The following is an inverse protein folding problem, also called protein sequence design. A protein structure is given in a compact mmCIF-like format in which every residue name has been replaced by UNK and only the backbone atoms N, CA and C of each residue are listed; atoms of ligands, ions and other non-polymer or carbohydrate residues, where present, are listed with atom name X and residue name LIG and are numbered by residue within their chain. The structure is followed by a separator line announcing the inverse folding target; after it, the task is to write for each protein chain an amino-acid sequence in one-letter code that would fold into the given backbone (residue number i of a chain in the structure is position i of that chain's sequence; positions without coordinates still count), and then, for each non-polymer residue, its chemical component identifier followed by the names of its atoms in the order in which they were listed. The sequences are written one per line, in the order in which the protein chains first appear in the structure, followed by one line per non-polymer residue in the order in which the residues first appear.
data_IF_326827030378
#
_entry.id   IF_326827030378
#
_cell.length_a   1.000
_cell.length_b   1.000
_cell.length_c   1.000
_cell.angle_alpha   90.00
_cell.angle_beta   90.00
_cell.angle_gamma   90.00
#
_symmetry.space_group_name_H-M   'P 1'
#
loop_
_entity.id
_entity.type
_entity.pdbx_description
1 polymer ?
#
# COMPACT_ATOMS: atom_id res chain seq x y z
N UNK A 1 -18.35 -1.58 12.26
CA UNK A 1 -19.84 -2.21 12.42
C UNK A 1 -20.57 -1.38 12.75
N UNK A 2 -20.18 -0.24 13.51
CA UNK A 2 -20.74 0.75 14.28
C UNK A 2 -19.75 1.50 14.72
N UNK A 3 -19.97 2.78 13.98
CA UNK A 3 -19.15 4.74 14.44
C UNK A 3 -18.12 4.65 13.35
N UNK A 4 -17.17 5.41 13.34
CA UNK A 4 -16.44 6.36 12.63
C UNK A 4 -15.10 6.00 13.44
N UNK A 5 -14.32 5.50 12.75
CA UNK A 5 -13.20 5.00 12.94
C UNK A 5 -11.77 6.10 12.26
N UNK A 6 -10.99 7.23 12.84
CA UNK A 6 -10.39 8.02 12.20
C UNK A 6 -8.93 7.13 12.13
N UNK A 7 -7.64 6.37 11.12
CA UNK A 7 -6.94 6.78 11.45
C UNK A 7 -5.52 7.13 10.67
N UNK A 8 -4.95 7.59 11.34
CA UNK A 8 -3.87 8.65 10.87
C UNK A 8 -2.70 7.91 10.67
N UNK A 9 -1.89 7.53 9.62
CA UNK A 9 -0.51 7.36 9.27
C UNK A 9 0.16 8.71 9.11
N UNK A 10 1.61 8.15 8.75
CA UNK A 10 2.20 9.16 8.30
C UNK A 10 2.43 10.03 7.47
N UNK A 11 1.80 9.87 5.94
CA UNK A 11 1.16 10.59 4.74
C UNK A 11 -0.35 10.49 4.49
N UNK A 12 -1.09 10.36 5.54
CA UNK A 12 -2.87 10.67 5.44
C UNK A 12 -3.30 9.99 6.35
N UNK A 13 -4.50 10.41 6.43
CA UNK A 13 -5.67 10.30 7.41
C UNK A 13 -6.80 10.11 6.80
N UNK A 14 -7.53 8.48 7.26
CA UNK A 14 -8.24 7.97 6.91
C UNK A 14 -9.98 7.55 7.55
N UNK A 15 -10.64 7.87 6.77
CA UNK A 15 -11.76 7.69 7.81
C UNK A 15 -12.63 6.05 7.63
N UNK A 16 -12.61 5.42 8.97
CA UNK A 16 -13.26 3.96 8.59
C UNK A 16 -14.41 4.28 8.80
N UNK A 17 -15.35 4.27 7.91
CA UNK A 17 -16.75 4.14 8.78
C UNK A 17 -17.60 3.08 8.96
N UNK A 18 -18.90 2.43 8.94
CA UNK A 18 -19.45 1.23 8.97
C UNK A 18 -19.80 0.85 7.39
N UNK A 19 -18.59 -0.52 7.22
CA UNK A 19 -18.70 -0.58 5.95
C UNK A 19 -17.40 -1.21 5.24
N UNK A 20 -16.32 -0.10 5.79
CA UNK A 20 -14.98 0.05 5.67
C UNK A 20 -14.33 -1.20 5.97
N UNK A 21 -13.51 -1.65 5.16
CA UNK A 21 -12.40 -2.72 5.58
C UNK A 21 -11.26 -1.76 5.40
N UNK A 22 -10.33 -1.88 6.20
CA UNK A 22 -8.77 -1.46 6.10
C UNK A 22 -7.48 -2.50 6.28
N UNK A 23 -6.76 -2.62 5.16
CA UNK A 23 -5.50 -3.51 5.54
C UNK A 23 -4.42 -2.67 5.70
N UNK A 24 -3.75 -3.28 7.12
CA UNK A 24 -2.74 -2.18 7.53
C UNK A 24 -1.69 -3.66 7.36
N UNK A 25 -0.63 -2.88 6.27
CA UNK A 25 0.61 -3.98 6.43
C UNK A 25 1.86 -3.82 7.77
N UNK A 26 2.44 -4.95 8.03
CA UNK A 26 3.14 -5.38 9.06
C UNK A 26 4.25 -4.22 8.96
N UNK A 27 4.43 -3.48 10.45
CA UNK A 27 5.38 -2.44 10.69
C UNK A 27 4.73 -0.94 10.22
N UNK A 28 3.79 -0.82 9.72
CA UNK A 28 3.21 0.49 9.26
C UNK A 28 2.38 1.27 10.57
N UNK A 29 3.27 2.46 10.86
CA UNK A 29 2.92 3.25 11.98
C UNK A 29 1.95 3.81 11.75
N UNK A 30 0.61 3.32 12.61
CA UNK A 30 -0.69 4.23 12.90
C UNK A 30 -0.78 4.92 14.15
N UNK A 31 -2.16 5.67 14.06
CA UNK A 31 -2.53 6.36 15.33
C UNK A 31 -4.59 6.38 15.37
N UNK A 32 -5.22 5.88 16.06
CA UNK A 32 -6.21 5.33 15.93
C UNK A 32 -7.08 6.71 16.71
N UNK A 33 -7.90 7.46 16.18
CA UNK A 33 -9.00 8.22 16.97
C UNK A 33 -9.91 7.66 17.06
N UNK A 34 -10.88 7.96 17.39
CA UNK A 34 -12.66 7.80 17.37
C UNK A 34 -12.93 9.16 17.09
N UNK A 35 -13.91 9.04 15.88
CA UNK A 35 -14.79 10.36 15.51
C UNK A 35 -15.94 9.83 16.23
N UNK A 36 -16.73 8.81 16.85
CA UNK A 36 -17.59 9.03 17.16
C UNK A 36 -17.78 8.51 18.81
N UNK A 37 -18.63 8.30 19.48
CA UNK A 37 -18.61 8.55 21.33
C UNK A 37 -18.17 6.21 21.10
N UNK A 38 -18.48 6.02 20.13
CA UNK A 38 -19.12 4.43 20.26
C UNK A 38 -18.23 3.95 19.08
N UNK A 39 -17.46 3.03 18.80
CA UNK A 39 -16.82 2.10 18.03
C UNK A 39 -16.77 1.12 17.59
N UNK A 40 -17.13 0.18 17.00
CA UNK A 40 -17.28 -1.82 16.70
C UNK A 40 -16.16 -1.76 15.52
N UNK A 41 -15.37 -2.57 15.50
CA UNK A 41 -14.22 -3.24 14.48
C UNK A 41 -14.24 -4.74 14.73
N UNK A 42 -13.99 -5.39 13.78
CA UNK A 42 -13.62 -6.41 14.03
C UNK A 42 -12.35 -6.22 13.56
N UNK A 43 -11.00 -6.48 13.93
CA UNK A 43 -10.07 -6.82 13.37
C UNK A 43 -9.29 -8.60 13.41
N UNK A 44 -8.59 -8.62 12.42
CA UNK A 44 -8.02 -10.08 11.85
C UNK A 44 -6.51 -10.04 12.05
N UNK A 45 -5.40 -10.25 12.66
CA UNK A 45 -4.29 -10.22 12.76
C UNK A 45 -3.95 -11.23 11.66
N UNK A 46 -3.03 -11.15 11.02
CA UNK A 46 -2.42 -12.17 10.44
C UNK A 46 -1.17 -12.24 9.97
N UNK A 47 -0.25 -13.31 9.32
CA UNK A 47 1.26 -13.21 8.78
C UNK A 47 1.05 -13.95 7.57
N UNK A 48 1.43 -13.76 6.41
CA UNK A 48 1.91 -14.37 5.29
C UNK A 48 3.49 -15.28 5.67
N UNK A 49 3.63 -16.15 4.89
CA UNK A 49 4.46 -16.77 4.69
C UNK A 49 5.83 -16.21 3.95
N UNK A 50 5.17 -15.57 2.94
CA UNK A 50 6.13 -14.76 1.99
C UNK A 50 6.07 -13.12 2.19
N UNK A 51 7.20 -12.45 1.79
CA UNK A 51 7.01 -10.83 2.56
C UNK A 51 6.27 -10.44 1.53
N UNK A 52 5.17 -10.61 1.31
CA UNK A 52 4.50 -9.95 0.05
C UNK A 52 3.93 -8.58 0.50
N UNK A 53 4.34 -7.74 0.08
CA UNK A 53 4.40 -6.35 0.21
C UNK A 53 2.62 -5.92 -0.10
N UNK A 54 1.90 -6.06 0.85
CA UNK A 54 0.77 -5.70 0.94
C UNK A 54 0.62 -4.29 0.99
N UNK A 55 0.18 -3.08 0.74
CA UNK A 55 0.18 -2.16 0.42
C UNK A 55 -1.48 -1.55 1.39
N UNK A 56 -1.54 -0.89 1.96
CA UNK A 56 -2.59 -0.25 2.86
C UNK A 56 -3.97 -0.26 1.30
N UNK A 57 -4.90 -0.69 1.71
CA UNK A 57 -6.27 -1.30 0.59
C UNK A 57 -6.93 -0.66 1.67
N UNK A 58 -7.63 1.23 1.31
CA UNK A 58 -9.04 1.10 2.05
C UNK A 58 -9.92 1.41 1.08
N UNK A 59 -10.95 0.23 1.38
CA UNK A 59 -12.42 -0.38 0.58
C UNK A 59 -12.95 0.44 1.34
N UNK A 60 -13.56 1.81 0.84
CA UNK A 60 -15.20 2.87 1.50
C UNK A 60 -16.24 1.71 1.04
N UNK A 61 -16.88 1.72 2.09
CA UNK A 61 -18.37 1.01 1.51
C UNK A 61 -18.79 0.19 0.44
N UNK A 62 -18.21 -1.18 0.95
CA UNK A 62 -18.87 -2.19 0.38
C UNK A 62 -19.90 -2.58 0.57
N UNK A 63 -21.01 -2.02 0.05
CA UNK A 63 -22.00 -2.11 -0.25
C UNK A 63 -23.12 -3.69 0.06
N UNK A 64 -22.11 -4.24 0.45
CA UNK A 64 -22.67 -5.49 0.13
C UNK A 64 -22.61 -6.51 1.35
N UNK A 65 -23.42 -7.22 2.38
CA UNK A 65 -23.75 -7.86 3.23
C UNK A 65 -22.75 -9.28 3.39
N UNK A 66 -22.29 -9.43 2.27
CA UNK A 66 -21.66 -10.79 2.20
C UNK A 66 -20.03 -10.46 3.15
N UNK A 67 -19.74 -8.96 2.90
CA UNK A 67 -18.00 -8.81 3.64
C UNK A 67 -18.34 -8.61 5.39
N UNK A 68 -19.21 -8.43 5.62
CA UNK A 68 -19.56 -8.06 6.73
C UNK A 68 -19.84 -9.70 7.69
N UNK A 69 -20.66 -10.38 7.00
CA UNK A 69 -21.24 -11.75 7.56
C UNK A 69 -19.87 -12.30 7.37
N UNK A 70 -18.93 -12.40 6.29
CA UNK A 70 -17.53 -13.50 6.25
C UNK A 70 -16.71 -12.61 7.77
N UNK A 71 -16.36 -11.47 8.37
CA UNK A 71 -16.14 -10.87 9.55
C UNK A 71 -16.66 -11.55 10.44
N UNK A 72 -17.85 -11.99 10.73
CA UNK A 72 -18.83 -11.83 11.69
C UNK A 72 -19.09 -13.51 11.94
N UNK A 73 -18.57 -14.33 10.74
CA UNK A 73 -18.45 -15.43 10.59
C UNK A 73 -17.27 -15.85 10.68
N UNK A 74 -16.10 -15.75 11.00
CA UNK A 74 -14.78 -15.45 11.62
C UNK A 74 -14.89 -15.44 13.31
N UNK A 75 -15.41 -14.39 13.57
CA UNK A 75 -15.70 -14.09 14.98
C UNK A 75 -16.12 -15.07 15.84
N UNK A 76 -17.62 -15.57 15.29
CA UNK A 76 -18.42 -16.93 15.33
C UNK A 76 -17.31 -18.24 15.75
N UNK A 77 -16.37 -18.28 14.35
CA UNK A 77 -15.40 -19.63 14.58
C UNK A 77 -14.30 -19.55 14.92
N UNK A 78 -13.69 -18.00 15.70
CA UNK A 78 -13.02 -18.14 16.86
C UNK A 78 -13.15 -18.62 17.89
N UNK A 79 -14.47 -18.03 18.24
CA UNK A 79 -15.24 -18.23 19.61
C UNK A 79 -15.38 -19.63 20.36
N UNK A 80 -15.87 -20.84 19.06
CA UNK A 80 -15.96 -22.31 19.16
C UNK A 80 -14.20 -22.49 19.71
N UNK A 81 -13.72 -22.40 19.51
CA UNK A 81 -12.13 -23.21 19.77
C UNK A 81 -12.39 -24.18 19.78
N UNK A 82 -12.97 -24.93 18.97
CA UNK A 82 -13.29 -26.41 18.78
C UNK A 82 -11.95 -26.60 18.14
N UNK A 83 -11.81 -28.33 17.88
CA UNK A 83 -10.04 -28.91 17.56
C UNK A 83 -9.93 -28.30 16.04
N UNK A 84 -11.02 -28.15 15.54
CA UNK A 84 -10.67 -27.58 13.59
C UNK A 84 -11.19 -26.12 13.59
N UNK A 85 -11.29 -25.08 14.54
CA UNK A 85 -11.29 -23.92 14.66
C UNK A 85 -10.41 -23.22 13.49
N UNK A 86 -8.67 -23.79 13.52
CA UNK A 86 -7.96 -22.82 12.71
C UNK A 86 -8.15 -23.50 11.30
N UNK A 87 -8.56 -24.16 10.70
CA UNK A 87 -8.57 -24.85 9.47
C UNK A 87 -9.91 -23.55 8.74
N UNK A 88 -11.27 -23.45 9.76
CA UNK A 88 -12.42 -22.92 9.20
C UNK A 88 -11.89 -21.76 9.20
N UNK A 89 -11.14 -20.98 10.25
CA UNK A 89 -10.73 -19.40 10.02
C UNK A 89 -9.99 -19.24 8.86
N UNK A 90 -8.92 -19.89 8.45
CA UNK A 90 -8.12 -19.68 7.48
C UNK A 90 -9.31 -19.81 6.67
N UNK A 91 -10.04 -20.71 5.81
CA UNK A 91 -11.01 -21.04 4.74
C UNK A 91 -11.85 -19.37 4.65
N UNK A 92 -12.67 -19.13 5.77
CA UNK A 92 -12.91 -17.78 5.91
C UNK A 92 -12.24 -16.62 5.61
N UNK A 93 -10.96 -16.32 5.92
CA UNK A 93 -9.61 -15.74 6.09
C UNK A 93 -9.61 -15.62 4.02
N UNK A 94 -9.52 -17.20 3.68
CA UNK A 94 -9.15 -16.77 1.99
C UNK A 94 -10.35 -16.00 1.11
N UNK A 95 -11.56 -15.81 1.73
CA UNK A 95 -12.81 -15.94 1.40
C UNK A 95 -12.59 -14.56 1.26
N UNK A 96 -12.65 -13.83 2.33
CA UNK A 96 -12.23 -12.89 2.42
C UNK A 96 -11.51 -12.02 1.51
N UNK A 97 -9.69 -12.52 1.83
CA UNK A 97 -8.97 -12.12 0.73
C UNK A 97 -9.85 -11.84 -0.80
N UNK A 98 -9.76 -13.18 -1.21
CA UNK A 98 -10.51 -13.49 -2.19
C UNK A 98 -11.86 -12.38 -2.95
N UNK A 99 -12.92 -12.21 -2.10
CA UNK A 99 -13.70 -10.76 -2.09
C UNK A 99 -12.89 -9.63 -2.24
N UNK A 100 -11.84 -9.11 -1.55
CA UNK A 100 -10.98 -8.26 -1.71
C UNK A 100 -10.32 -7.84 -3.06
N UNK A 101 -9.77 -8.74 -3.14
CA UNK A 101 -9.17 -8.77 -4.85
C UNK A 101 -9.87 -8.64 -5.61
N UNK A 102 -11.17 -9.25 -5.62
CA UNK A 102 -12.27 -9.19 -6.79
C UNK A 102 -12.61 -7.93 -6.84
N UNK A 103 -12.94 -7.52 -5.93
CA UNK A 103 -13.43 -5.78 -5.53
C UNK A 103 -12.42 -4.61 -6.16
N UNK A 104 -10.98 -5.15 -5.94
CA UNK A 104 -9.99 -4.64 -6.28
C UNK A 104 -9.94 -4.75 -7.96
N UNK A 105 -10.11 -5.64 -8.72
CA UNK A 105 -9.91 -6.17 -10.02
C UNK A 105 -11.08 -5.58 -10.83
N UNK A 106 -12.24 -5.45 -9.85
CA UNK A 106 -13.84 -4.72 -10.27
C UNK A 106 -13.41 -2.76 -10.36
N UNK A 107 -12.21 -2.70 -9.66
CA UNK A 107 -12.26 -1.19 -9.74
C UNK A 107 -11.03 -0.91 -10.74
N UNK A 108 -9.99 -2.13 -11.22
CA UNK A 108 -9.49 -1.94 -12.26
C UNK A 108 -10.67 -2.07 -13.65
N UNK A 109 -11.37 -2.55 -13.42
CA UNK A 109 -12.29 -2.74 -14.63
C UNK A 109 -13.37 -1.41 -14.84
N UNK A 110 -12.86 -0.53 -13.88
CA UNK A 110 -13.69 0.78 -14.13
C UNK A 110 -13.42 1.29 -15.62
N UNK A 111 -14.51 2.46 -15.72
CA UNK A 111 -14.02 3.01 -17.23
C UNK A 111 -12.88 4.45 -16.88
N UNK A 112 -12.70 4.73 -15.37
CA UNK A 112 -11.49 5.39 -14.78
C UNK A 112 -10.04 4.76 -14.90
N UNK A 113 -9.68 3.42 -14.51
CA UNK A 113 -8.15 2.64 -14.72
C UNK A 113 -8.24 2.84 -16.28
N UNK A 114 -9.57 2.19 -16.73
CA UNK A 114 -8.98 2.03 -18.66
C UNK A 114 -8.58 3.59 -19.28
N UNK A 115 -9.09 4.64 -18.74
CA UNK A 115 -8.56 5.70 -19.19
C UNK A 115 -6.55 5.64 -19.00
N UNK A 116 -6.42 5.45 -17.89
CA UNK A 116 -5.07 5.70 -17.33
C UNK A 116 -4.30 4.91 -17.54
N UNK A 117 -4.71 3.30 -17.78
CA UNK A 117 -3.98 1.98 -17.92
C UNK A 117 -2.56 1.88 -19.30
N UNK A 118 -2.57 2.79 -20.56
CA UNK A 118 -1.33 2.80 -21.09
C UNK A 118 -0.39 3.43 -20.34
N UNK A 119 -0.70 4.75 -19.43
CA UNK A 119 0.11 5.52 -18.57
C UNK A 119 0.74 4.78 -17.69
N UNK A 120 -0.20 3.92 -16.90
CA UNK A 120 0.24 2.83 -15.94
C UNK A 120 1.54 2.27 -16.25
N UNK A 121 1.01 1.74 -17.32
CA UNK A 121 2.13 0.57 -18.25
C UNK A 121 3.33 1.37 -18.31
N UNK A 122 3.13 2.27 -19.24
CA UNK A 122 4.44 3.06 -19.24
C UNK A 122 5.29 3.57 -17.89
N UNK A 123 4.43 4.16 -17.03
CA UNK A 123 5.05 4.18 -15.87
C UNK A 123 5.54 3.61 -15.30
N UNK A 124 5.37 2.02 -15.57
CA UNK A 124 6.03 0.94 -14.76
C UNK A 124 7.16 0.39 -15.40
N UNK A 125 7.37 0.77 -16.82
CA UNK A 125 8.74 0.78 -17.64
C UNK A 125 9.87 1.40 -17.35
N UNK A 126 8.99 2.53 -16.90
CA UNK A 126 10.03 4.02 -17.52
C UNK A 126 10.04 4.79 -15.87
N UNK A 127 9.56 4.46 -15.01
CA UNK A 127 9.68 5.41 -13.77
C UNK A 127 11.29 5.30 -13.19
N UNK A 128 12.20 4.81 -13.73
CA UNK A 128 13.69 4.70 -13.17
C UNK A 128 14.30 5.67 -13.74
N UNK A 129 14.08 6.15 -15.33
CA UNK A 129 14.33 7.54 -16.17
C UNK A 129 14.63 8.81 -15.38
N UNK A 130 15.76 9.25 -15.49
CA UNK A 130 16.48 10.60 -15.03
C UNK A 130 15.33 11.75 -15.39
N UNK A 131 15.03 11.50 -16.47
CA UNK A 131 13.89 12.71 -17.26
C UNK A 131 12.30 12.02 -17.20
N UNK A 132 12.04 11.39 -16.76
CA UNK A 132 10.82 10.93 -16.41
C UNK A 132 9.92 11.81 -15.62
N UNK A 133 8.88 11.98 -16.64
CA UNK A 133 7.98 13.30 -16.65
C UNK A 133 6.40 12.92 -16.30
N UNK A 134 5.49 13.14 -15.12
CA UNK A 134 4.20 12.94 -15.11
C UNK A 134 3.67 13.50 -16.19
N UNK A 135 3.86 14.76 -16.91
CA UNK A 135 3.17 15.16 -18.20
C UNK A 135 3.10 14.38 -18.95
N UNK A 136 3.98 13.53 -19.21
CA UNK A 136 3.94 12.72 -20.37
C UNK A 136 2.72 11.16 -20.25
N UNK A 137 2.45 10.96 -19.10
CA UNK A 137 1.02 10.32 -18.38
C UNK A 137 0.29 10.33 -19.02
N UNK A 138 -0.37 11.85 -18.27
CA UNK A 138 -1.13 12.95 -18.30
C UNK A 138 -1.65 12.33 -20.43
N UNK A 139 -0.38 13.03 -21.19
CA UNK A 139 -0.39 12.80 -22.62
C UNK A 139 -0.95 11.57 -23.16
N UNK A 140 -0.13 10.85 -21.93
CA UNK A 140 -0.73 9.02 -23.07
C UNK A 140 -2.22 8.61 -22.83
N UNK A 141 -2.24 9.40 -21.64
CA UNK A 141 -4.03 8.86 -21.22
C UNK A 141 -5.24 10.31 -22.18
N UNK A 142 -4.44 10.88 -22.88
CA UNK A 142 -5.09 11.80 -23.16
C UNK A 142 -6.18 13.14 -22.74
N UNK A 143 -5.87 13.71 -21.57
CA UNK A 143 -6.12 14.32 -20.42
C UNK A 143 -4.98 15.48 -19.84
N UNK A 144 -5.55 16.35 -19.18
CA UNK A 144 -4.98 17.28 -18.58
C UNK A 144 -3.99 16.49 -17.38
N UNK A 145 -2.83 17.13 -17.11
CA UNK A 145 -2.23 16.64 -16.17
C UNK A 145 -2.75 16.77 -14.88
N UNK A 146 -3.52 17.91 -14.29
CA UNK A 146 -4.22 18.17 -13.20
C UNK A 146 -5.47 16.72 -12.96
N UNK A 147 -5.82 16.70 -14.14
CA UNK A 147 -7.38 15.59 -14.09
C UNK A 147 -6.58 14.42 -14.01
N UNK A 148 -5.19 13.79 -14.63
CA UNK A 148 -4.53 12.49 -14.57
C UNK A 148 -4.53 12.51 -12.91
N UNK A 149 -3.72 13.48 -12.29
CA UNK A 149 -3.16 13.54 -10.90
C UNK A 149 -4.52 13.11 -10.06
N UNK A 150 -5.22 13.59 -10.03
CA UNK A 150 -6.73 13.47 -9.40
C UNK A 150 -7.80 11.88 -9.35
N UNK A 151 -7.32 11.63 -10.91
CA UNK A 151 -7.71 10.34 -11.45
C UNK A 151 -7.17 9.06 -10.78
N UNK A 152 -5.33 9.25 -11.24
CA UNK A 152 -5.02 8.10 -10.17
C UNK A 152 -4.97 8.37 -8.85
N UNK A 153 -5.48 9.67 -8.34
CA UNK A 153 -5.26 9.78 -6.71
C UNK A 153 -6.27 8.71 -6.63
N UNK A 154 -7.27 9.07 -7.16
CA UNK A 154 -9.01 8.32 -6.60
C UNK A 154 -8.32 6.58 -6.87
N UNK A 155 -7.72 6.41 -7.54
CA UNK A 155 -7.65 5.37 -8.00
C UNK A 155 -6.58 4.51 -6.65
N UNK A 156 -5.48 4.97 -6.73
CA UNK A 156 -4.23 4.25 -6.12
C UNK A 156 -3.99 5.29 -4.66
N UNK A 157 -4.84 6.38 -4.44
CA UNK A 157 -4.56 7.08 -3.12
C UNK A 157 -3.54 7.36 -2.71
N UNK A 158 -2.52 7.82 -3.79
CA UNK A 158 -1.81 8.47 -3.41
C UNK A 158 -1.26 9.59 -4.85
N UNK A 159 -0.07 10.38 -4.86
CA UNK A 159 -0.31 11.11 -6.36
C UNK A 159 0.99 10.36 -6.75
N UNK A 160 0.64 10.52 -8.63
CA UNK A 160 1.82 9.37 -8.80
C UNK A 160 3.28 9.96 -8.64
N UNK A 161 3.62 11.39 -7.80
CA UNK A 161 4.93 11.42 -7.55
C UNK A 161 5.23 10.54 -6.27
N UNK A 162 4.48 10.28 -5.45
CA UNK A 162 4.65 9.65 -4.27
C UNK A 162 4.40 8.22 -4.47
N UNK A 163 4.03 7.69 -5.43
CA UNK A 163 3.54 6.18 -6.37
C UNK A 163 5.29 6.19 -6.76
N UNK A 164 5.49 6.65 -7.23
CA UNK A 164 7.34 6.56 -8.12
C UNK A 164 8.22 6.38 -7.18
N UNK A 165 7.93 7.56 -6.03
CA UNK A 165 9.34 7.96 -4.54
C UNK A 165 9.22 6.40 -3.76
N UNK A 166 8.03 6.17 -3.71
CA UNK A 166 7.83 4.70 -3.05
C UNK A 166 8.59 3.24 -3.44
N UNK A 167 8.14 3.43 -4.78
CA UNK A 167 8.67 2.34 -5.86
C UNK A 167 10.26 2.23 -6.24
N UNK A 168 10.90 3.67 -5.88
CA UNK A 168 12.07 3.54 -5.77
C UNK A 168 12.62 3.35 -4.89
N UNK A 169 12.48 3.33 -3.94
CA UNK A 169 12.79 3.90 -2.41
C UNK A 169 12.89 1.74 -2.05
N UNK A 170 11.40 1.46 -2.45
CA UNK A 170 11.62 0.28 -1.82
C UNK A 170 13.03 -1.26 -2.77
N UNK A 171 12.85 -0.75 -4.70
CA UNK A 171 14.07 -0.84 -4.97
C UNK A 171 15.48 -0.51 -4.10
N UNK A 172 15.09 0.59 -3.83
CA UNK A 172 16.66 1.32 -3.10
C UNK A 172 16.74 0.65 -1.68
N UNK A 173 16.16 -0.09 -1.19
CA UNK A 173 16.59 -1.22 -0.05
C UNK A 173 17.14 -2.37 -0.46
N UNK A 174 16.62 -3.10 -1.71
CA UNK A 174 16.55 -4.40 -2.25
C UNK A 174 18.99 -4.13 -2.90
N UNK A 175 19.15 -3.09 -3.48
CA UNK A 175 19.89 -2.91 -4.07
C UNK A 175 20.89 -2.63 -2.95
N UNK A 176 20.74 -1.81 -2.11
CA UNK A 176 21.47 -1.67 -0.43
C UNK A 176 21.64 -2.78 0.65
N UNK A 177 21.08 -4.09 0.31
CA UNK A 177 21.42 -5.30 0.58
C UNK A 177 23.01 -5.70 0.07
N UNK A 178 23.30 -5.34 -1.33
CA UNK A 178 24.15 -5.79 -1.79
C UNK A 178 25.44 -4.76 -1.39
N UNK A 179 26.59 -6.09 -0.84
CA UNK A 179 27.60 -5.29 -0.18
C UNK A 179 28.79 -4.23 -1.82
N UNK A 180 28.25 -4.95 -3.02
CA UNK A 180 29.00 -4.85 -3.59
C UNK A 180 28.65 -2.93 -4.17
N UNK A 181 27.14 -2.12 -4.34
CA UNK A 181 26.41 -1.19 -4.67
C UNK A 181 27.08 -0.13 -3.53
N UNK A 182 27.73 0.77 -3.70
CA UNK A 182 27.71 2.03 -3.22
C UNK A 182 26.31 2.88 -3.42
N UNK A 183 26.22 3.71 -2.28
CA UNK A 183 25.30 4.43 -2.27
C UNK A 183 24.92 5.25 -3.28
N UNK A 184 25.66 5.90 -4.59
CA UNK A 184 26.03 6.70 -5.52
C UNK A 184 25.59 5.95 -6.88
N UNK A 185 26.21 4.63 -6.61
CA UNK A 185 25.74 3.90 -7.73
C UNK A 185 24.07 3.16 -7.71
N UNK A 186 23.46 2.81 -6.35
CA UNK A 186 22.56 3.04 -6.38
C UNK A 186 21.55 4.57 -6.64
N UNK A 187 21.83 6.02 -6.25
CA UNK A 187 20.85 6.72 -6.95
C UNK A 187 21.00 6.38 -8.04
N UNK A 188 22.02 6.74 -8.54
CA UNK A 188 22.35 6.66 -10.54
C UNK A 188 21.20 5.26 -10.64
N UNK A 189 21.31 4.25 -10.37
CA UNK A 189 20.50 2.83 -11.33
C UNK A 189 18.66 3.17 -10.57
N UNK A 190 19.16 4.61 -9.63
CA UNK A 190 16.93 4.47 -9.40
C UNK A 190 17.11 6.17 -10.25
N UNK A 191 17.80 6.56 -11.09
CA UNK A 191 17.47 7.74 -11.95
C UNK A 191 17.92 9.05 -11.01
N UNK A 192 17.88 9.05 -9.99
CA UNK A 192 18.86 10.48 -9.24
C UNK A 192 19.46 10.75 -9.75
N UNK A 193 19.81 12.21 -10.50
CA UNK A 193 21.34 13.12 -10.86
C UNK A 193 21.79 13.55 -9.31
N UNK A 194 21.43 13.39 -8.55
CA UNK A 194 21.84 14.08 -7.24
C UNK A 194 21.45 12.98 -6.22
N UNK A 195 22.77 12.56 -5.65
CA UNK A 195 22.69 12.45 -4.24
C UNK A 195 22.45 11.75 -2.46
N UNK A 196 22.65 13.62 -2.68
CA UNK A 196 21.89 14.21 -1.77
C UNK A 196 20.18 14.65 -1.82
N UNK A 197 19.74 14.26 -2.56
CA UNK A 197 18.27 14.81 -2.63
C UNK A 197 17.95 12.83 -2.73
N UNK A 198 18.60 12.47 -3.24
CA UNK A 198 18.51 10.70 -2.39
C UNK A 198 18.11 10.46 -1.70
N UNK A 199 19.29 10.77 -0.82
CA UNK A 199 19.97 10.18 0.70
C UNK A 199 18.72 10.96 1.43
N UNK A 200 18.03 12.30 1.29
CA UNK A 200 16.94 12.66 1.50
C UNK A 200 15.50 12.48 1.66
N UNK A 201 15.11 11.86 0.64
CA UNK A 201 14.05 11.77 0.38
C UNK A 201 13.72 10.10 1.13
N UNK A 202 15.43 9.17 0.80
CA UNK A 202 15.36 7.82 1.58
C UNK A 202 15.15 8.13 3.36
N UNK A 203 15.90 8.53 3.95
CA UNK A 203 15.98 8.99 5.32
C UNK A 203 14.54 9.12 5.33
N UNK A 204 13.77 10.27 4.69
CA UNK A 204 12.29 10.99 5.12
C UNK A 204 11.44 9.50 4.45
N UNK A 205 11.68 8.63 4.06
CA UNK A 205 10.74 7.32 3.91
C UNK A 205 10.75 6.35 4.67
N UNK A 206 11.60 6.23 5.04
CA UNK A 206 12.47 4.90 6.00
C UNK A 206 12.88 5.46 7.17
N UNK A 207 12.93 6.33 8.22
CA UNK A 207 13.93 6.81 9.38
C UNK A 207 15.20 6.66 8.93
N UNK A 208 16.08 6.56 8.27
CA UNK A 208 17.66 5.77 8.05
C UNK A 208 18.00 6.65 6.98
N UNK A 209 19.88 6.81 6.91
CA UNK A 209 20.17 7.50 5.99
C UNK A 209 20.35 6.34 5.24
N UNK A 210 20.77 6.47 3.63
CA UNK A 210 21.26 4.88 2.55
C UNK A 210 22.31 3.79 3.28
N UNK A 211 23.33 5.21 4.12
CA UNK A 211 24.71 4.61 4.65
C UNK A 211 24.04 3.68 5.90
N UNK A 212 23.44 4.43 6.55
CA UNK A 212 22.75 3.93 7.61
C UNK A 212 22.07 3.10 7.58
N UNK A 213 21.17 2.27 6.52
CA UNK A 213 20.52 1.59 6.50
C UNK A 213 21.38 0.23 5.68
N UNK A 214 21.89 0.40 5.12
CA UNK A 214 23.17 -0.66 4.65
C UNK A 214 23.59 -1.05 5.57
N UNK A 215 24.28 -0.05 6.34
CA UNK A 215 24.97 -1.08 7.48
C UNK A 215 24.62 -2.04 8.79
N UNK A 216 23.15 -1.40 8.60
CA UNK A 216 22.40 -2.18 9.60
C UNK A 216 21.93 -3.63 8.97
N UNK A 217 21.49 -3.76 7.49
CA UNK A 217 21.08 -4.86 7.17
C UNK A 217 22.36 -6.26 6.96
N UNK A 218 23.54 -5.43 6.81
CA UNK A 218 24.39 -5.83 6.52
C UNK A 218 25.49 -6.84 7.67
N UNK A 219 25.09 -5.94 9.31
CA UNK A 219 25.66 -6.89 10.47
C UNK A 219 24.33 -7.83 10.41
N UNK A 220 25.04 -8.76 10.57
CA UNK A 220 24.03 -10.43 10.72
C UNK A 220 23.20 -9.95 12.65
N UNK A 221 22.02 -9.93 12.56
CA UNK A 221 21.87 -10.28 14.16
C UNK A 221 22.06 -11.18 14.90
N UNK A 222 23.25 -10.86 15.59
CA UNK A 222 24.31 -12.14 16.94
C UNK A 222 22.41 -12.44 17.76
#
# INVERSE_FOLDING_TARGET
LKGTEIYTFFDKTVYACPGSVLIIPKNEAYQIDLYDEESIAIAIDFELADDINIRPVFIKNIGNNNIKSLFTDAVSEWKKHDFDYIPGLKSIFYRIISFLTLQENSYHSSTNYKKIAKAIEYMNDHYLESDFKIEKLALLSGISTRYFEKLFRSIFFVTPRDYIISRKIELAKELLQSEKSSVGDVAVALGYNDIYHFSKIFKLKTGNSPREYKHKTLIPKM
#
